data_IF_485539466513
#
_entry.id   IF_485539466513
#
_cell.length_a   1.000
_cell.length_b   1.000
_cell.length_c   1.000
_cell.angle_alpha   90.00
_cell.angle_beta   90.00
_cell.angle_gamma   90.00
#
_symmetry.space_group_name_H-M   'P 1'
#
loop_
_entity.id
_entity.type
_entity.pdbx_description
1 polymer ?
#
# COMPACT_ATOMS: atom_id res chain seq x y z
N UNK A 1 15.23 23.48 2.01
CA UNK A 1 14.77 21.96 1.37
C UNK A 1 13.46 22.04 0.56
N UNK A 2 13.51 21.49 -0.50
CA UNK A 2 12.28 21.48 -0.87
C UNK A 2 11.52 20.22 -0.30
N UNK A 3 10.03 19.97 -0.29
CA UNK A 3 9.41 19.14 0.08
C UNK A 3 8.88 18.50 -1.22
N UNK A 4 9.29 16.88 -0.45
CA UNK A 4 8.78 16.00 -1.63
C UNK A 4 7.56 16.03 -1.47
N UNK A 5 6.74 15.51 -2.70
CA UNK A 5 5.35 15.35 -2.96
C UNK A 5 4.52 14.05 -2.28
N UNK A 6 3.56 14.04 -1.61
CA UNK A 6 3.52 12.75 -0.93
C UNK A 6 2.91 11.52 -1.89
N UNK A 7 3.35 10.70 -1.62
CA UNK A 7 3.11 9.70 -2.00
C UNK A 7 2.28 8.62 -1.10
N UNK A 8 1.41 8.68 -1.09
CA UNK A 8 0.32 7.57 -0.17
C UNK A 8 0.71 6.22 -0.37
N UNK A 9 1.26 5.47 -0.12
CA UNK A 9 0.66 3.40 -0.51
C UNK A 9 0.17 2.78 0.89
N UNK A 10 -0.34 2.02 -0.22
CA UNK A 10 -1.92 0.64 0.55
C UNK A 10 -0.47 -0.10 1.19
N UNK A 11 -1.16 -0.74 2.13
CA UNK A 11 -0.68 -1.97 2.65
C UNK A 11 -0.80 -3.30 2.62
N UNK A 12 -2.08 -3.14 2.67
CA UNK A 12 -2.91 -5.10 2.04
C UNK A 12 -2.83 -4.71 0.55
N UNK A 13 -2.35 -6.40 -0.08
CA UNK A 13 -2.27 -6.34 -1.32
C UNK A 13 -1.84 -4.97 -2.45
N UNK A 14 -0.90 -4.63 -1.63
CA UNK A 14 0.28 -3.47 -2.27
C UNK A 14 1.45 -3.88 -1.78
N UNK A 15 1.93 -3.55 -0.47
CA UNK A 15 2.86 -3.87 0.22
C UNK A 15 3.44 -5.54 0.46
N UNK A 16 1.90 -6.04 1.70
CA UNK A 16 1.43 -6.90 2.09
C UNK A 16 1.04 -7.80 0.77
N UNK A 17 1.37 -8.93 0.54
CA UNK A 17 1.07 -9.52 -0.97
C UNK A 17 -1.11 -9.91 -0.11
N UNK A 18 -1.14 -10.23 0.94
CA UNK A 18 -2.46 -10.54 1.41
C UNK A 18 -2.96 -11.82 1.22
N UNK A 19 -2.53 -12.92 0.28
CA UNK A 19 -3.11 -13.70 -0.11
C UNK A 19 -4.03 -15.15 1.01
N UNK A 20 -3.53 -14.73 2.43
CA UNK A 20 -4.06 -15.35 3.68
C UNK A 20 -5.37 -14.52 3.85
N UNK A 21 -5.44 -13.26 3.44
CA UNK A 21 -6.23 -12.26 3.48
C UNK A 21 -6.85 -11.89 5.24
N UNK A 22 -7.22 -11.23 5.84
CA UNK A 22 -7.63 -10.55 7.29
C UNK A 22 -7.72 -11.40 8.21
N UNK A 23 -6.60 -10.98 9.18
CA UNK A 23 -6.62 -11.92 10.54
C UNK A 23 -6.42 -11.21 11.46
N UNK A 24 -6.92 -10.10 11.64
CA UNK A 24 -6.45 -9.16 12.48
C UNK A 24 -5.60 -7.86 12.10
N UNK A 25 -5.44 -6.50 12.82
CA UNK A 25 -4.56 -5.63 12.79
C UNK A 25 -3.12 -5.94 12.55
N UNK A 26 -2.90 -6.82 14.06
CA UNK A 26 -1.71 -7.09 13.87
C UNK A 26 -0.92 -8.31 13.16
N UNK A 27 -1.72 -9.01 12.49
CA UNK A 27 -1.57 -10.48 12.41
C UNK A 27 -1.30 -10.21 10.70
N UNK A 28 0.31 -10.33 9.90
CA UNK A 28 0.68 -10.01 8.49
C UNK A 28 1.53 -11.25 8.43
N UNK A 29 0.26 -12.33 7.43
CA UNK A 29 0.96 -13.82 7.56
C UNK A 29 2.00 -13.67 6.65
N UNK A 30 1.76 -12.82 5.43
CA UNK A 30 2.10 -13.24 3.90
C UNK A 30 3.55 -12.63 3.46
N UNK A 31 4.18 -12.90 2.41
CA UNK A 31 5.13 -12.23 2.06
C UNK A 31 4.72 -10.74 2.01
N UNK A 32 5.82 -9.70 1.57
CA UNK A 32 5.74 -8.60 0.94
C UNK A 32 5.93 -9.38 -0.64
N UNK A 33 4.85 -8.05 -1.71
CA UNK A 33 4.40 -8.38 -3.23
C UNK A 33 6.06 -8.27 -3.63
N UNK A 34 6.29 -8.97 -4.84
CA UNK A 34 7.91 -8.89 -5.63
C UNK A 34 8.21 -7.45 -5.32
N UNK A 35 9.30 -7.26 -5.17
CA UNK A 35 9.94 -5.98 -5.39
C UNK A 35 9.61 -4.55 -4.88
N UNK A 36 8.26 -5.07 -3.74
CA UNK A 36 7.82 -3.78 -2.89
C UNK A 36 9.19 -3.28 -2.25
N UNK A 37 9.74 -3.65 -1.77
CA UNK A 37 10.22 -3.18 -0.52
C UNK A 37 12.20 -2.21 -1.00
N UNK A 38 12.32 -2.99 -2.31
CA UNK A 38 13.61 -1.94 -3.12
C UNK A 38 12.66 -1.02 -3.78
N UNK A 39 11.33 -1.10 -4.26
CA UNK A 39 10.81 0.02 -4.71
C UNK A 39 10.52 1.72 -3.48
N UNK A 40 10.10 0.39 -2.63
CA UNK A 40 9.62 1.93 -1.88
C UNK A 40 11.15 2.14 -1.33
N UNK A 41 12.24 1.78 -1.02
CA UNK A 41 13.28 2.52 -0.63
C UNK A 41 13.65 3.54 -1.51
N UNK A 42 13.55 3.42 -2.97
CA UNK A 42 13.94 3.51 -4.27
C UNK A 42 13.32 5.04 -4.66
N UNK A 43 11.90 4.68 -4.34
CA UNK A 43 10.88 6.38 -4.23
C UNK A 43 10.59 7.19 -2.81
N UNK A 44 11.65 7.02 -1.85
CA UNK A 44 12.01 7.53 -0.76
C UNK A 44 12.84 8.70 -1.59
N UNK A 45 13.80 8.53 -2.39
CA UNK A 45 14.80 9.87 -3.10
C UNK A 45 13.74 10.60 -3.38
N UNK A 46 12.51 10.38 -4.27
CA UNK A 46 11.66 11.02 -4.92
C UNK A 46 10.87 11.84 -3.93
N UNK A 47 10.28 10.82 -3.26
CA UNK A 47 8.69 11.26 -2.43
C UNK A 47 9.06 11.12 -1.04
N UNK A 48 7.98 11.56 -0.20
CA UNK A 48 7.54 11.68 1.00
C UNK A 48 6.32 10.58 0.85
N UNK A 49 6.82 9.14 1.38
CA UNK A 49 6.50 7.84 1.46
C UNK A 49 5.63 7.62 2.62
N UNK A 50 4.35 7.74 2.80
CA UNK A 50 3.26 7.50 3.57
C UNK A 50 2.67 6.75 3.36
N UNK A 51 2.60 5.84 4.80
CA UNK A 51 1.62 4.34 4.39
C UNK A 51 0.54 5.03 5.09
N UNK A 52 -0.83 4.30 4.58
CA UNK A 52 -2.26 4.79 5.19
C UNK A 52 -3.06 3.46 4.66
N UNK A 53 -3.60 2.61 5.87
CA UNK A 53 -3.99 1.50 6.06
C UNK A 53 -5.02 1.23 7.22
N UNK A 54 -6.03 0.31 6.83
CA UNK A 54 -7.10 0.42 7.85
C UNK A 54 -6.62 -0.28 9.46
N UNK A 55 -5.52 -0.82 9.07
CA UNK A 55 -4.70 -1.19 10.61
C UNK A 55 -4.28 -0.06 11.23
N UNK A 56 -4.03 0.88 10.89
CA UNK A 56 -3.70 2.09 11.96
C UNK A 56 -5.27 2.85 12.67
N UNK A 57 -6.32 2.11 12.85
CA UNK A 57 -7.21 2.15 13.11
C UNK A 57 -7.10 1.45 14.68
N UNK A 58 -6.38 0.27 14.84
CA UNK A 58 -5.96 -0.53 16.21
C UNK A 58 -4.60 0.20 16.12
N UNK A 59 -4.39 0.18 17.60
CA UNK A 59 -3.69 1.00 18.40
C UNK A 59 -2.22 0.32 18.35
N UNK A 60 -2.23 -0.92 17.74
CA UNK A 60 -0.77 -1.69 17.55
C UNK A 60 -0.63 -2.00 16.43
N UNK A 61 -1.25 -1.84 15.47
CA UNK A 61 -1.21 -1.85 13.94
C UNK A 61 0.11 -1.07 13.36
N UNK A 62 0.05 -0.04 13.90
CA UNK A 62 1.27 0.45 13.11
C UNK A 62 2.40 -0.16 13.42
N UNK A 63 2.74 0.06 15.26
CA UNK A 63 3.90 -1.11 15.28
C UNK A 63 4.33 -2.78 14.31
N UNK A 64 3.11 -3.14 14.22
CA UNK A 64 2.59 -4.31 13.35
C UNK A 64 3.35 -4.08 12.06
N UNK A 65 2.94 -3.24 11.39
CA UNK A 65 3.31 -2.75 10.23
C UNK A 65 4.85 -2.36 10.36
N UNK A 66 5.33 -1.75 11.20
CA UNK A 66 7.11 -1.16 11.00
C UNK A 66 7.46 -2.61 11.43
N UNK A 67 7.35 -3.57 12.10
CA UNK A 67 8.33 -4.95 12.56
C UNK A 67 8.45 -5.79 11.36
N UNK A 68 7.23 -5.62 10.60
CA UNK A 68 6.88 -6.40 9.65
C UNK A 68 7.87 -5.48 8.23
N UNK A 69 7.88 -4.96 8.23
CA UNK A 69 8.45 -3.93 7.03
C UNK A 69 9.87 -4.31 7.23
N UNK A 70 10.27 -3.83 8.91
CA UNK A 70 12.01 -4.41 9.23
C UNK A 70 12.32 -5.47 9.07
N UNK A 71 11.81 -6.65 9.10
CA UNK A 71 11.92 -7.83 9.46
C UNK A 71 12.15 -8.37 7.89
N UNK A 72 11.46 -8.20 6.66
CA UNK A 72 11.23 -8.41 5.69
C UNK A 72 12.30 -7.41 4.48
N UNK A 73 12.84 -6.44 4.84
CA UNK A 73 13.75 -5.46 5.02
C UNK A 73 15.68 -6.04 5.34
N UNK A 74 15.52 -6.81 6.10
CA UNK A 74 16.52 -7.65 6.65
C UNK A 74 17.32 -8.29 5.79
N UNK A 75 16.08 -8.92 5.36
CA UNK A 75 15.71 -9.81 4.29
C UNK A 75 16.41 -9.65 2.74
N UNK A 76 15.97 -8.81 2.60
CA UNK A 76 16.40 -8.14 1.15
C UNK A 76 17.32 -7.28 0.87
N UNK A 77 17.62 -5.99 2.02
CA UNK A 77 18.99 -5.47 2.44
C UNK A 77 19.90 -5.57 2.75
N UNK A 78 19.78 -6.82 4.05
CA UNK A 78 20.93 -7.16 5.06
C UNK A 78 20.78 -5.88 6.35
N UNK A 79 21.40 -6.18 7.51
CA UNK A 79 21.25 -5.39 8.54
C UNK A 79 21.76 -4.09 8.60
N UNK A 80 21.31 -2.92 9.08
CA UNK A 80 21.56 -1.76 9.36
C UNK A 80 21.81 -0.99 7.91
N UNK A 81 21.00 -1.46 6.53
CA UNK A 81 20.26 -0.66 5.91
C UNK A 81 19.14 0.55 6.16
N UNK A 82 19.06 1.36 6.23
CA UNK A 82 17.85 2.58 7.05
C UNK A 82 16.72 1.90 7.21
N UNK A 83 15.86 1.01 6.11
CA UNK A 83 15.00 0.31 6.17
C UNK A 83 14.48 -0.80 7.33
N UNK A 84 15.87 -1.34 7.97
CA UNK A 84 15.76 -2.21 8.73
C UNK A 84 16.25 -1.68 10.62
N UNK A 85 16.28 -0.51 10.40
CA UNK A 85 16.53 0.57 12.08
C UNK A 85 15.41 1.28 11.90
N UNK A 86 14.52 1.08 13.09
CA UNK A 86 12.89 2.10 13.68
C UNK A 86 13.31 3.43 13.49
N UNK A 87 14.53 4.14 14.10
CA UNK A 87 14.49 5.15 14.28
C UNK A 87 14.71 5.87 12.94
N UNK A 88 15.61 5.28 11.88
CA UNK A 88 15.76 5.52 10.85
C UNK A 88 15.20 5.27 9.31
N UNK A 89 13.77 4.48 10.20
CA UNK A 89 13.21 4.60 8.76
C UNK A 89 12.78 5.14 8.16
N UNK A 90 12.69 6.02 7.17
CA UNK A 90 12.25 6.27 6.13
C UNK A 90 10.86 6.53 5.82
N UNK A 91 9.93 5.96 5.89
CA UNK A 91 8.72 5.71 5.34
C UNK A 91 7.66 6.57 6.75
N UNK A 92 6.90 7.00 6.80
CA UNK A 92 5.83 7.32 7.50
C UNK A 92 4.79 6.41 7.71
N UNK A 93 3.93 6.30 8.72
CA UNK A 93 2.02 5.49 8.42
C UNK A 93 2.34 6.71 8.92
N UNK A 94 0.90 7.31 8.10
CA UNK A 94 -0.23 8.16 8.29
C UNK A 94 -1.46 8.24 9.44
N UNK A 95 -1.80 8.79 10.12
CA UNK A 95 -2.99 8.56 11.02
C UNK A 95 -4.16 8.78 10.24
N UNK A 96 -4.24 9.73 9.15
CA UNK A 96 -5.15 9.68 8.47
C UNK A 96 -5.00 9.91 7.12
N UNK A 97 -5.81 10.21 6.37
CA UNK A 97 -5.47 10.11 4.80
C UNK A 97 -4.93 10.78 4.50
N UNK A 98 -3.70 11.01 3.86
CA UNK A 98 -2.54 12.57 3.69
C UNK A 98 -3.13 12.75 2.53
N UNK A 99 -2.76 14.14 2.27
CA UNK A 99 -3.26 14.93 0.80
C UNK A 99 -2.17 14.41 0.17
N UNK A 100 -2.12 13.43 -0.61
CA UNK A 100 -1.02 12.78 -1.54
C UNK A 100 -1.18 13.32 -2.69
N UNK A 101 -0.27 13.27 -3.60
CA UNK A 101 -0.24 13.71 -4.97
C UNK A 101 -0.48 12.72 -5.82
N UNK A 102 -0.23 11.30 -5.18
CA UNK A 102 -0.15 10.01 -6.25
C UNK A 102 -0.72 9.10 -5.00
N UNK A 103 -1.29 8.05 -5.12
CA UNK A 103 -1.65 6.79 -4.05
C UNK A 103 -1.74 5.92 -5.01
N UNK A 104 -0.85 4.45 -4.46
CA UNK A 104 -1.06 3.51 -4.80
C UNK A 104 -1.95 2.77 -4.23
N UNK A 105 -2.79 1.94 -4.71
CA UNK A 105 -4.06 0.89 -4.04
C UNK A 105 -4.82 0.03 -5.22
N UNK A 106 -4.53 -1.14 -4.52
CA UNK A 106 -4.99 -2.04 -5.43
C UNK A 106 -6.73 -2.41 -5.95
N UNK A 107 -7.54 -1.34 -5.15
CA UNK A 107 -8.99 -1.40 -4.88
C UNK A 107 -9.36 0.41 -5.58
N UNK A 108 -8.51 0.88 -6.13
CA UNK A 108 -9.20 1.69 -6.57
C UNK A 108 -9.65 1.51 -8.31
N UNK A 109 -10.53 2.05 -8.58
CA UNK A 109 -11.15 2.65 -10.05
C UNK A 109 -9.99 3.78 -10.77
N UNK A 110 -9.42 3.59 -12.12
CA UNK A 110 -9.23 5.05 -12.63
C UNK A 110 -10.08 5.78 -13.21
N UNK A 111 -10.75 6.95 -12.69
CA UNK A 111 -12.16 7.49 -13.74
C UNK A 111 -11.38 8.23 -14.78
N UNK A 112 -12.33 8.27 -15.41
CA UNK A 112 -11.65 8.62 -17.11
C UNK A 112 -12.47 10.27 -17.12
N UNK A 113 -13.06 10.22 -16.42
CA UNK A 113 -14.38 11.35 -16.77
C UNK A 113 -15.69 10.71 -17.25
N UNK A 114 -15.80 9.78 -17.62
CA UNK A 114 -17.31 9.46 -18.00
C UNK A 114 -17.64 8.39 -16.79
N UNK A 115 -18.36 8.82 -16.40
CA UNK A 115 -19.69 8.24 -15.05
C UNK A 115 -20.63 6.36 -15.98
N UNK A 116 -20.57 7.11 -17.21
CA UNK A 116 -22.04 6.05 -18.15
C UNK A 116 -21.13 4.68 -18.12
N UNK A 117 -19.41 4.59 -18.07
CA UNK A 117 -19.33 3.25 -18.35
C UNK A 117 -19.02 2.86 -16.58
N UNK A 118 -19.27 3.31 -15.79
CA UNK A 118 -18.98 2.99 -14.26
C UNK A 118 -20.63 2.61 -14.00
N UNK A 119 -20.79 1.04 -13.88
CA UNK A 119 -22.16 0.57 -14.07
C UNK A 119 -22.06 -0.02 -11.97
N UNK A 120 -22.51 0.59 -11.15
CA UNK A 120 -22.68 0.01 -9.88
C UNK A 120 -22.81 -1.55 -9.64
N UNK A 121 -23.70 -2.10 -10.27
CA UNK A 121 -23.85 -3.35 -10.20
C UNK A 121 -22.49 -4.17 -11.08
N UNK A 122 -21.79 -4.01 -11.88
CA UNK A 122 -20.36 -4.74 -12.70
C UNK A 122 -19.28 -4.33 -11.08
N UNK A 123 -19.57 -3.22 -10.97
CA UNK A 123 -18.55 -2.96 -9.75
C UNK A 123 -18.79 -4.28 -8.23
N UNK A 124 -19.87 -3.93 -7.95
CA UNK A 124 -20.55 -4.70 -6.69
C UNK A 124 -19.76 -6.71 -7.38
N UNK A 125 -20.48 -7.05 -8.34
CA UNK A 125 -19.97 -8.15 -8.93
C UNK A 125 -18.40 -8.53 -9.24
N UNK A 126 -17.71 -7.68 -9.26
CA UNK A 126 -15.73 -7.84 -9.20
C UNK A 126 -15.57 -7.94 -7.91
N UNK A 127 -16.35 -7.54 -7.02
CA UNK A 127 -15.82 -7.39 -5.21
C UNK A 127 -16.86 -8.27 -4.90
N UNK A 128 -17.64 -9.32 -5.42
CA UNK A 128 -18.32 -10.00 -4.10
C UNK A 128 -17.52 -11.58 -4.97
N UNK A 129 -16.49 -11.32 -6.42
CA UNK A 129 -16.09 -12.92 -6.97
C UNK A 129 -14.63 -12.96 -5.81
N UNK A 130 -14.44 -12.19 -5.33
CA UNK A 130 -13.08 -11.91 -4.70
C UNK A 130 -12.66 -10.64 -3.89
N UNK A 131 -13.55 -10.60 -2.60
CA UNK A 131 -13.38 -9.75 -1.53
C UNK A 131 -11.82 -9.13 -1.55
N UNK A 132 -11.25 -9.87 -1.38
CA UNK A 132 -9.88 -9.97 -1.13
C UNK A 132 -9.12 -10.03 -1.84
N UNK A 133 -9.38 -9.94 -3.61
CA UNK A 133 -8.46 -9.74 -4.39
C UNK A 133 -8.33 -8.04 -4.96
N UNK A 134 -7.54 -7.78 -5.93
CA UNK A 134 -7.22 -6.53 -6.37
C UNK A 134 -8.66 -6.25 -7.38
N UNK A 135 -9.03 -5.22 -7.06
CA UNK A 135 -10.04 -4.90 -8.30
C UNK A 135 -9.54 -4.88 -9.34
N UNK A 136 -9.87 -5.75 -10.54
CA UNK A 136 -9.46 -5.62 -11.82
C UNK A 136 -10.51 -4.80 -13.28
N UNK A 137 -10.71 -3.93 -12.79
CA UNK A 137 -12.00 -3.42 -13.47
C UNK A 137 -11.61 -3.03 -14.92
N UNK A 138 -12.10 -3.43 -15.84
CA UNK A 138 -11.48 -3.19 -17.75
C UNK A 138 -11.50 -1.55 -17.74
N UNK A 139 -10.43 -1.52 -16.88
CA UNK A 139 -10.16 -0.09 -17.32
C UNK A 139 -9.14 0.30 -17.94
N UNK A 140 -8.23 -1.02 -18.59
CA UNK A 140 -7.03 -1.37 -19.53
C UNK A 140 -7.59 -0.67 -20.75
N UNK A 141 -9.01 -0.54 -20.68
CA UNK A 141 -9.04 0.56 -22.02
C UNK A 141 -9.45 2.21 -21.68
N UNK A 142 -8.49 2.42 -20.97
CA UNK A 142 -8.76 4.12 -20.73
C UNK A 142 -8.13 4.71 -21.82
N UNK A 143 -9.00 5.55 -22.76
CA UNK A 143 -8.35 6.32 -23.76
C UNK A 143 -6.92 7.15 -23.27
N UNK A 144 -5.73 6.84 -23.91
CA UNK A 144 -5.14 7.68 -23.90
C UNK A 144 -5.28 9.33 -24.44
#
# INVERSE_FOLDING_TARGET
MRNKPILCVDFDGVIHSYTSGWQGATIIPDPPTPGALKWLWKATGWFDVQIYSSRLKDPLGRDAMLEYMIKHSRVEFGDGHPMTVSRDFPITFAHEKPAAFLMINDRAICFDGDWSELDPCDILAVTKESPDAPISYPVTEIPE
#
